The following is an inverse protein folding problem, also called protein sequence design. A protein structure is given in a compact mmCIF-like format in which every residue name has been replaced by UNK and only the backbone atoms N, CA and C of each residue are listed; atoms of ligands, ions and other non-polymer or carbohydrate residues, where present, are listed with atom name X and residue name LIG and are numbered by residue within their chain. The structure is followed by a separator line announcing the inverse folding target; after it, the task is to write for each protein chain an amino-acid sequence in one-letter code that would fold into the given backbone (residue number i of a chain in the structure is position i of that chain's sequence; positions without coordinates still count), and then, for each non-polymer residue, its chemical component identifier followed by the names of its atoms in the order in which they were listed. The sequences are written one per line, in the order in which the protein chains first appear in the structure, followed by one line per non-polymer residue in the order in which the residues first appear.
data_IF_078748491921
#
_entry.id   IF_078748491921
#
_cell.length_a   1.000
_cell.length_b   1.000
_cell.length_c   1.000
_cell.angle_alpha   90.00
_cell.angle_beta   90.00
_cell.angle_gamma   90.00
#
_symmetry.space_group_name_H-M   'P 1'
#
loop_
_entity.id
_entity.type
_entity.pdbx_description
1 polymer ?
#
# COMPACT_ATOMS: atom_id res chain seq x y z
N UNK A 1 -13.12 -30.57 0.08
CA UNK A 1 -12.23 -30.89 0.24
C UNK A 1 -11.23 -30.58 1.57
N UNK A 2 -10.57 -31.18 2.46
CA UNK A 2 -9.99 -30.54 3.58
C UNK A 2 -8.41 -29.89 3.25
N UNK A 3 -8.81 -28.60 2.70
CA UNK A 3 -7.65 -27.76 2.65
C UNK A 3 -6.21 -28.30 3.64
N UNK A 4 -4.81 -28.78 3.39
CA UNK A 4 -4.39 -28.46 4.33
C UNK A 4 -3.86 -27.51 4.38
N UNK A 5 -3.85 -26.56 5.86
CA UNK A 5 -3.71 -25.29 6.40
C UNK A 5 -2.70 -24.59 6.26
N UNK A 6 -2.05 -24.12 5.61
CA UNK A 6 -0.84 -24.13 5.30
C UNK A 6 -0.57 -22.45 5.80
N UNK A 7 0.89 -21.97 6.98
CA UNK A 7 0.77 -21.21 7.48
C UNK A 7 1.45 -20.19 6.75
N UNK A 8 1.09 -18.86 6.30
CA UNK A 8 1.52 -17.78 5.50
C UNK A 8 1.98 -16.70 5.73
N UNK A 9 3.38 -15.95 5.75
CA UNK A 9 3.57 -15.03 6.37
C UNK A 9 3.60 -14.08 5.54
N UNK A 10 2.93 -12.45 6.05
CA UNK A 10 2.88 -11.22 5.00
C UNK A 10 3.34 -10.09 6.04
N UNK A 11 4.48 -9.71 5.25
CA UNK A 11 5.48 -8.46 5.85
C UNK A 11 4.88 -6.99 5.36
N UNK A 12 4.27 -5.97 6.40
CA UNK A 12 4.07 -4.73 5.79
C UNK A 12 4.80 -3.50 6.16
N UNK A 13 5.44 -3.28 4.96
CA UNK A 13 6.60 -2.40 5.44
C UNK A 13 6.05 -1.08 5.82
N UNK A 14 5.53 -0.81 6.43
CA UNK A 14 4.78 0.52 6.96
C UNK A 14 6.03 1.60 7.70
N UNK A 15 5.36 3.41 7.34
CA UNK A 15 6.35 4.46 7.71
C UNK A 15 6.15 4.53 9.15
N UNK A 16 5.74 3.56 9.90
CA UNK A 16 5.94 4.15 11.20
C UNK A 16 6.28 2.85 12.03
N UNK A 17 5.69 1.41 11.16
CA UNK A 17 6.00 0.24 11.75
C UNK A 17 6.13 -1.39 10.51
N UNK A 18 6.59 -1.90 11.15
CA UNK A 18 6.70 -2.99 10.13
C UNK A 18 5.94 -4.07 10.70
N UNK A 19 4.91 -4.67 10.08
CA UNK A 19 3.88 -5.87 10.64
C UNK A 19 4.75 -6.75 10.20
N UNK A 20 5.13 -7.76 10.82
CA UNK A 20 5.04 -9.49 10.45
C UNK A 20 3.72 -10.23 11.20
N UNK A 21 2.79 -10.33 10.05
CA UNK A 21 1.39 -11.36 10.35
C UNK A 21 1.82 -12.66 9.95
N UNK A 22 0.79 -13.85 10.29
CA UNK A 22 0.96 -15.47 10.29
C UNK A 22 -0.25 -15.40 9.95
N UNK A 23 -0.89 -15.63 8.86
CA UNK A 23 -2.34 -16.65 9.09
C UNK A 23 -2.35 -18.15 8.51
N UNK A 24 -3.27 -18.91 9.10
CA UNK A 24 -3.22 -20.42 9.00
C UNK A 24 -4.62 -20.32 8.26
N UNK A 25 -4.90 -20.85 6.82
CA UNK A 25 -6.50 -20.75 6.87
C UNK A 25 -6.53 -18.95 6.86
N UNK A 26 -7.77 -18.75 7.21
CA UNK A 26 -8.48 -17.57 7.53
C UNK A 26 -8.19 -17.04 8.57
N UNK A 27 -7.33 -17.78 9.67
CA UNK A 27 -7.24 -17.00 11.14
C UNK A 27 -5.55 -16.63 10.88
N UNK A 28 -5.36 -15.38 11.49
CA UNK A 28 -4.15 -14.86 12.09
C UNK A 28 -3.62 -15.95 13.50
N UNK A 29 -2.16 -15.88 13.54
CA UNK A 29 -1.96 -17.52 14.48
C UNK A 29 -0.50 -16.85 15.20
N UNK A 30 0.19 -15.60 14.63
CA UNK A 30 1.29 -14.84 14.37
C UNK A 30 1.02 -13.54 14.54
N UNK A 31 1.50 -12.55 15.41
CA UNK A 31 1.66 -10.98 14.74
C UNK A 31 2.81 -10.62 15.31
N UNK A 32 3.83 -9.34 14.81
CA UNK A 32 4.43 -8.78 15.53
C UNK A 32 4.52 -7.69 14.98
N UNK A 33 4.61 -6.62 15.53
CA UNK A 33 4.65 -5.10 15.08
C UNK A 33 5.61 -4.42 15.45
N UNK A 34 6.77 -4.11 14.49
CA UNK A 34 8.53 -3.72 14.67
C UNK A 34 8.09 -2.16 14.42
N UNK A 35 8.72 -1.08 15.64
CA UNK A 35 8.96 0.40 14.66
C UNK A 35 9.79 0.43 14.05
N UNK A 36 9.89 1.19 13.13
CA UNK A 36 10.52 1.39 12.00
C UNK A 36 11.79 1.98 12.35
N UNK A 37 12.28 3.03 13.14
CA UNK A 37 13.54 3.43 13.65
C UNK A 37 14.16 2.41 14.44
N UNK A 38 13.35 1.59 14.91
CA UNK A 38 14.31 0.23 15.94
C UNK A 38 14.44 -0.73 14.97
N UNK A 39 13.99 -0.83 13.69
CA UNK A 39 14.22 -1.99 12.67
C UNK A 39 15.25 -1.16 11.75
N UNK A 40 15.41 0.20 11.81
CA UNK A 40 16.86 0.46 10.62
C UNK A 40 17.99 0.63 11.73
N UNK A 41 18.00 0.24 12.93
CA UNK A 41 19.21 0.56 13.71
C UNK A 41 19.43 -1.36 14.24
N UNK A 42 18.15 -2.25 14.28
CA UNK A 42 18.66 -3.43 13.98
C UNK A 42 17.72 -4.34 12.93
N UNK A 43 18.59 -4.53 12.22
CA UNK A 43 17.23 -4.77 10.84
C UNK A 43 17.07 -6.39 10.75
N UNK A 44 17.91 -7.39 11.18
CA UNK A 44 18.06 -8.82 12.16
C UNK A 44 16.42 -9.04 12.84
N UNK A 45 15.65 -8.41 13.65
CA UNK A 45 14.54 -8.00 14.12
C UNK A 45 13.63 -8.76 13.36
N UNK A 46 13.60 -8.05 11.84
CA UNK A 46 12.18 -8.73 11.39
C UNK A 46 12.35 -9.95 10.43
N UNK A 47 13.95 -10.42 10.42
CA UNK A 47 14.38 -11.80 9.45
C UNK A 47 13.88 -12.55 10.85
N UNK A 48 14.47 -12.11 12.47
CA UNK A 48 13.94 -13.07 13.54
C UNK A 48 12.47 -13.51 13.21
N UNK A 49 11.95 -12.08 13.51
CA UNK A 49 10.46 -12.09 13.42
C UNK A 49 9.51 -12.92 12.09
N UNK A 50 10.03 -13.42 11.42
CA UNK A 50 9.95 -14.18 10.10
C UNK A 50 10.47 -15.50 10.06
N UNK A 51 11.43 -15.80 10.96
CA UNK A 51 12.00 -17.40 10.98
C UNK A 51 11.24 -17.78 12.46
N UNK A 52 10.79 -17.02 13.48
CA UNK A 52 9.95 -17.76 14.37
C UNK A 52 8.73 -18.38 14.11
N UNK A 53 8.10 -17.83 13.15
CA UNK A 53 7.07 -18.42 12.81
C UNK A 53 6.97 -19.92 12.02
N UNK A 54 7.90 -20.13 11.64
CA UNK A 54 8.39 -22.01 10.66
C UNK A 54 6.95 -21.79 9.58
N UNK A 55 6.74 -20.53 8.60
CA UNK A 55 6.21 -20.43 7.42
C UNK A 55 6.59 -21.33 6.53
N UNK A 56 5.58 -21.70 5.90
CA UNK A 56 5.24 -22.94 4.67
C UNK A 56 5.60 -21.29 3.35
N UNK A 57 5.14 -20.43 3.51
CA UNK A 57 5.69 -19.30 2.45
C UNK A 57 5.94 -17.99 2.69
N UNK A 58 5.80 -17.11 2.14
CA UNK A 58 6.27 -15.77 2.91
C UNK A 58 5.77 -14.51 1.91
N UNK A 59 4.89 -13.76 1.62
CA UNK A 59 4.84 -12.83 1.22
C UNK A 59 5.56 -11.62 1.58
N UNK A 60 6.88 -11.15 0.50
CA UNK A 60 7.78 -9.80 1.07
C UNK A 60 6.96 -9.08 0.85
N UNK A 61 7.52 -7.51 1.27
CA UNK A 61 7.20 -6.59 1.10
C UNK A 61 7.43 -5.74 -0.22
N UNK A 62 6.45 -5.08 -1.20
CA UNK A 62 6.55 -5.13 -2.34
C UNK A 62 6.09 -3.64 -2.96
N UNK A 63 6.52 -3.14 -1.90
CA UNK A 63 6.62 -1.41 -2.56
C UNK A 63 5.12 -1.16 -3.33
N UNK A 64 6.05 -0.32 -4.63
CA UNK A 64 5.13 -0.11 -5.64
C UNK A 64 4.52 -1.51 -6.66
N UNK A 65 4.71 -2.31 -6.01
CA UNK A 65 4.59 -3.76 -6.95
C UNK A 65 5.10 -4.08 -8.01
N UNK A 66 4.68 -5.79 -8.50
CA UNK A 66 5.11 -6.26 -9.55
C UNK A 66 3.90 -6.99 -9.67
N UNK A 67 3.94 -7.69 -10.86
CA UNK A 67 2.84 -8.92 -10.87
C UNK A 67 3.49 -10.07 -10.36
N UNK A 68 2.50 -10.64 -9.72
CA UNK A 68 2.97 -11.80 -8.94
C UNK A 68 4.48 -12.98 -9.54
N UNK A 69 5.40 -12.67 -8.41
CA UNK A 69 6.55 -12.99 -8.89
C UNK A 69 6.99 -13.94 -7.65
N UNK A 70 7.54 -15.03 -7.61
CA UNK A 70 8.28 -16.23 -6.95
C UNK A 70 9.49 -15.76 -6.54
N UNK A 71 9.90 -15.98 -5.30
CA UNK A 71 11.60 -15.67 -4.94
C UNK A 71 12.39 -16.48 -6.20
N UNK A 72 12.23 -17.65 -6.73
CA UNK A 72 12.86 -18.40 -7.64
C UNK A 72 12.95 -18.03 -8.71
N UNK A 73 11.52 -16.57 -9.46
CA UNK A 73 11.70 -16.05 -10.70
C UNK A 73 13.04 -14.79 -10.47
N UNK A 74 12.89 -14.60 -9.17
CA UNK A 74 14.31 -13.13 -9.25
C UNK A 74 16.18 -13.87 -9.43
N UNK A 75 16.55 -13.09 -10.20
CA UNK A 75 17.58 -13.46 -10.39
C UNK A 75 18.90 -12.23 -9.27
N UNK A 76 18.31 -11.41 -8.91
CA UNK A 76 18.69 -10.70 -7.42
C UNK A 76 17.90 -9.92 -6.94
N UNK A 77 17.63 -10.37 -6.07
CA UNK A 77 16.47 -9.86 -4.90
C UNK A 77 17.10 -8.77 -4.46
N UNK A 78 18.17 -8.04 -4.20
CA UNK A 78 18.71 -6.61 -3.48
C UNK A 78 18.37 -5.57 -4.63
N UNK A 79 18.75 -5.62 -6.08
CA UNK A 79 18.21 -5.02 -7.19
C UNK A 79 17.19 -4.68 -7.73
N UNK A 80 16.23 -6.35 -7.52
CA UNK A 80 15.10 -6.33 -7.54
C UNK A 80 13.86 -5.35 -6.45
N UNK A 81 14.33 -5.37 -5.32
CA UNK A 81 13.60 -4.82 -4.14
C UNK A 81 13.94 -3.22 -4.62
N UNK A 82 15.19 -2.77 -4.24
CA UNK A 82 15.87 -1.72 -4.91
C UNK A 82 15.03 -0.89 -6.55
N UNK A 83 15.29 -1.00 -7.22
CA UNK A 83 14.74 -0.78 -8.90
C UNK A 83 13.97 -0.96 -9.50
N UNK A 84 13.17 -2.32 -8.78
CA UNK A 84 11.59 -2.42 -9.13
C UNK A 84 10.83 -2.51 -8.33
N UNK A 85 10.72 -2.74 -7.10
CA UNK A 85 9.41 -2.21 -6.30
C UNK A 85 9.77 -0.98 -5.33
N UNK A 86 10.92 -0.44 -5.18
CA UNK A 86 11.01 0.90 -4.25
C UNK A 86 11.34 2.14 -5.63
N UNK A 87 11.54 1.69 -7.05
CA UNK A 87 11.70 2.43 -7.67
C UNK A 87 13.03 3.55 -7.41
N UNK A 88 14.10 3.14 -7.33
CA UNK A 88 15.27 3.77 -6.73
C UNK A 88 16.51 3.14 -7.48
N UNK A 89 17.63 3.82 -7.77
CA UNK A 89 18.98 3.40 -7.70
C UNK A 89 19.62 3.81 -6.50
N UNK A 90 20.90 2.83 -6.59
CA UNK A 90 21.83 2.97 -5.79
C UNK A 90 22.48 4.15 -5.43
N UNK A 91 22.49 5.12 -6.63
CA UNK A 91 22.86 6.74 -6.34
C UNK A 91 21.73 7.01 -5.44
N UNK A 92 20.45 7.08 -5.90
CA UNK A 92 19.52 7.60 -4.54
C UNK A 92 19.62 6.86 -3.14
N UNK A 93 20.07 5.71 -2.88
CA UNK A 93 20.44 5.25 -1.92
C UNK A 93 21.73 6.04 -1.18
N UNK A 94 22.79 6.27 -1.84
CA UNK A 94 23.51 6.67 -1.31
C UNK A 94 23.23 7.96 -1.42
N UNK A 95 22.85 8.44 -2.13
CA UNK A 95 22.43 10.19 -2.00
C UNK A 95 21.67 10.48 -0.54
N UNK A 96 20.24 9.82 0.01
CA UNK A 96 19.80 9.83 0.72
C UNK A 96 20.71 9.54 2.35
N UNK A 97 21.86 8.56 2.14
CA UNK A 97 22.37 8.60 3.55
C UNK A 97 23.13 9.72 3.81
N UNK A 98 23.78 10.64 2.70
CA UNK A 98 24.33 11.97 2.37
C UNK A 98 23.41 12.83 3.16
N UNK A 99 21.95 12.72 2.59
CA UNK A 99 21.07 13.63 3.47
C UNK A 99 20.18 13.39 4.73
N UNK A 100 21.03 12.33 5.13
CA UNK A 100 20.23 11.44 6.54
C UNK A 100 18.87 11.15 6.73
N UNK A 101 18.50 10.79 5.12
CA UNK A 101 17.40 9.41 5.14
C UNK A 101 17.03 8.91 5.50
N UNK A 102 15.81 8.77 7.12
CA UNK A 102 15.30 7.05 7.15
C UNK A 102 15.12 6.55 6.59
N UNK A 103 14.27 6.85 5.25
CA UNK A 103 13.66 5.97 3.89
C UNK A 103 14.92 5.27 3.53
N UNK A 104 16.11 5.88 3.09
CA UNK A 104 17.01 5.21 2.29
C UNK A 104 17.40 4.07 3.07
N UNK A 105 17.40 4.04 4.43
CA UNK A 105 17.66 3.21 5.28
C UNK A 105 16.46 2.20 5.51
N UNK A 106 15.40 2.16 5.64
CA UNK A 106 14.10 1.62 5.51
C UNK A 106 14.88 0.95 3.78
N UNK A 107 14.61 1.48 2.97
CA UNK A 107 14.99 1.02 1.44
C UNK A 107 16.54 -0.08 1.35
N UNK A 108 17.32 -0.11 2.39
CA UNK A 108 18.07 -0.76 2.63
C UNK A 108 17.71 -1.94 3.64
N UNK A 109 16.99 -2.19 4.42
CA UNK A 109 16.84 -3.08 5.22
C UNK A 109 15.55 -3.61 4.74
N UNK A 110 14.79 -3.32 3.70
CA UNK A 110 13.97 -4.25 2.65
C UNK A 110 14.55 -4.94 1.94
N UNK A 111 15.60 -4.27 1.10
CA UNK A 111 16.45 -5.15 0.44
C UNK A 111 17.44 -6.30 0.87
N UNK A 112 17.82 -6.15 2.05
CA UNK A 112 18.53 -7.04 2.82
C UNK A 112 17.64 -8.23 3.09
N UNK A 113 16.24 -7.97 3.88
CA UNK A 113 15.58 -9.02 3.81
C UNK A 113 14.80 -9.75 2.57
N UNK A 114 14.50 -9.09 1.78
CA UNK A 114 14.49 -9.71 -0.15
C UNK A 114 15.11 -10.68 -0.02
N UNK A 115 16.35 -10.23 0.11
CA UNK A 115 17.56 -11.16 -0.37
C UNK A 115 17.71 -12.39 0.92
N UNK A 116 17.66 -12.43 1.96
CA UNK A 116 17.22 -13.27 3.04
C UNK A 116 16.33 -14.55 3.01
N UNK A 117 14.79 -13.80 2.52
CA UNK A 117 13.65 -14.61 2.54
C UNK A 117 13.48 -15.40 1.18
N UNK A 118 14.10 -14.59 -0.05
CA UNK A 118 14.46 -15.57 -1.51
C UNK A 118 15.46 -16.63 -1.23
N UNK A 119 16.84 -16.68 -0.41
CA UNK A 119 17.72 -17.39 -0.06
C UNK A 119 16.82 -18.56 0.95
N UNK A 120 16.38 -18.10 2.18
CA UNK A 120 15.71 -19.40 3.00
C UNK A 120 14.73 -20.10 2.46
N UNK A 121 13.29 -19.42 1.32
CA UNK A 121 12.08 -19.77 1.39
C UNK A 121 11.85 -20.33 -0.32
N UNK A 122 12.98 -19.34 -1.47
CA UNK A 122 13.12 -19.81 -2.76
C UNK A 122 11.94 -19.44 -3.50
N UNK A 123 11.06 -20.59 -4.30
CA UNK A 123 9.59 -20.58 -4.67
C UNK A 123 8.47 -20.44 -3.60
N UNK A 124 8.53 -20.45 -2.47
CA UNK A 124 7.91 -20.17 -1.26
C UNK A 124 7.84 -18.78 -0.80
N UNK A 125 8.62 -17.53 -1.93
CA UNK A 125 8.33 -16.44 -1.41
C UNK A 125 7.59 -16.23 -2.92
N UNK A 126 6.68 -15.05 -2.58
CA UNK A 126 5.74 -14.36 -3.13
C UNK A 126 5.85 -12.65 -3.04
N UNK A 127 6.01 -11.78 -3.81
CA UNK A 127 5.82 -10.59 -4.00
C UNK A 127 4.65 -10.16 -5.25
N UNK A 128 3.87 -9.26 -4.60
CA UNK A 128 2.50 -8.97 -5.53
C UNK A 128 2.46 -7.81 -5.86
N UNK A 129 1.33 -7.33 -6.76
CA UNK A 129 0.87 -6.42 -7.40
C UNK A 129 0.96 -4.93 -6.56
N UNK A 130 0.73 -3.97 -6.88
CA UNK A 130 0.11 -2.66 -6.81
C UNK A 130 -0.97 -2.83 -7.40
N UNK A 131 -1.99 -1.86 -6.63
CA UNK A 131 -3.60 -1.24 -7.54
C UNK A 131 -3.24 -0.84 -9.10
N UNK A 132 -2.27 0.01 -9.45
CA UNK A 132 -1.88 0.21 -10.34
C UNK A 132 -1.79 -0.83 -11.97
N UNK A 133 -1.28 -2.15 -11.28
CA UNK A 133 -0.98 -3.35 -11.95
C UNK A 133 -2.56 -4.27 -12.68
N UNK A 134 -3.75 -3.94 -11.91
CA UNK A 134 -5.07 -4.49 -11.89
C UNK A 134 -5.29 -4.99 -13.25
N UNK A 135 -5.58 -5.58 -13.84
CA UNK A 135 -6.37 -5.76 -14.81
C UNK A 135 -7.81 -5.06 -14.95
N UNK A 136 -8.48 -5.17 -13.74
CA UNK A 136 -9.80 -5.26 -13.46
C UNK A 136 -10.24 -3.43 -13.45
N UNK A 137 -8.57 -2.57 -13.55
CA UNK A 137 -8.79 -1.22 -13.76
C UNK A 137 -8.67 -0.53 -15.39
N UNK A 138 -9.34 -0.02 -16.29
CA UNK A 138 -9.20 0.10 -17.34
C UNK A 138 -7.68 1.05 -17.65
N UNK A 139 -7.10 0.79 -18.85
CA UNK A 139 -6.19 1.69 -19.00
C UNK A 139 -6.45 3.35 -19.41
N UNK A 140 -7.41 4.13 -19.41
CA UNK A 140 -7.39 5.38 -19.61
C UNK A 140 -7.82 5.73 -17.53
N UNK A 141 -7.77 5.12 -17.01
CA UNK A 141 -7.39 5.27 -15.94
C UNK A 141 -6.53 5.37 -15.07
N UNK A 142 -5.31 4.94 -15.73
CA UNK A 142 -3.99 4.55 -15.09
C UNK A 142 -3.12 5.59 -15.98
N UNK A 143 -3.56 6.48 -17.01
CA UNK A 143 -2.70 6.80 -17.64
C UNK A 143 -1.88 8.14 -16.71
N UNK A 144 -0.47 8.42 -17.12
CA UNK A 144 0.11 9.34 -16.11
C UNK A 144 0.02 8.89 -14.21
N UNK A 145 0.01 7.33 -14.03
CA UNK A 145 -0.06 7.29 -12.66
C UNK A 145 1.33 6.70 -12.59
N UNK A 146 2.09 6.25 -11.89
CA UNK A 146 2.71 5.03 -11.19
C UNK A 146 2.25 4.36 -9.97
N UNK A 147 1.29 5.30 -9.13
CA UNK A 147 1.06 4.97 -7.99
C UNK A 147 -0.70 5.52 -7.65
N UNK A 148 -1.15 4.62 -7.80
CA UNK A 148 -3.11 4.56 -7.71
C UNK A 148 -3.42 3.48 -5.78
N UNK A 149 -1.71 3.23 -5.15
CA UNK A 149 -2.08 2.52 -3.96
C UNK A 149 -1.24 1.63 -4.32
N UNK A 150 0.09 1.54 -3.40
CA UNK A 150 1.22 0.51 -3.37
C UNK A 150 0.15 -1.01 -2.99
N UNK A 151 1.29 -2.01 -3.01
CA UNK A 151 1.20 -3.32 -3.09
C UNK A 151 0.38 -3.51 -1.16
N UNK A 152 0.78 -2.59 -0.18
CA UNK A 152 0.00 -2.65 1.14
C UNK A 152 -1.24 -1.69 1.00
N UNK A 153 -2.08 -1.19 -0.02
CA UNK A 153 -2.66 -0.38 -0.12
C UNK A 153 -3.65 -1.80 -0.68
N UNK A 154 -3.67 -2.65 -2.05
CA UNK A 154 -4.18 -3.53 -2.47
C UNK A 154 -4.46 -4.71 -0.83
N UNK A 155 -3.41 -4.79 -0.63
CA UNK A 155 -3.04 -5.20 1.03
C UNK A 155 -4.27 -5.14 1.68
N UNK A 156 -4.68 -3.70 2.39
CA UNK A 156 -5.40 -3.53 2.99
C UNK A 156 -6.89 -3.61 2.48
N UNK A 157 -7.26 -3.27 0.89
CA UNK A 157 -8.43 -3.48 0.66
C UNK A 157 -8.89 -4.67 0.35
N UNK A 158 -8.10 -5.93 0.45
CA UNK A 158 -8.40 -7.16 0.43
C UNK A 158 -9.09 -7.60 1.54
N UNK A 159 -8.50 -7.00 2.89
CA UNK A 159 -8.99 -7.55 4.00
C UNK A 159 -10.52 -6.79 4.45
N UNK A 160 -10.37 -5.34 3.69
CA UNK A 160 -12.01 -4.90 3.47
C UNK A 160 -12.79 -5.47 2.76
N UNK A 161 -12.43 -5.77 1.57
CA UNK A 161 -13.52 -6.61 0.90
C UNK A 161 -14.19 -8.12 1.64
N UNK A 162 -12.78 -9.00 1.71
CA UNK A 162 -13.07 -10.04 3.11
C UNK A 162 -13.82 -9.87 4.16
N UNK A 163 -13.92 -9.13 5.17
CA UNK A 163 -14.02 -9.06 6.12
C UNK A 163 -15.97 -7.75 6.20
N UNK A 164 -15.96 -7.14 4.89
CA UNK A 164 -17.34 -6.64 4.80
C UNK A 164 -18.14 -7.45 3.99
N UNK A 165 -17.71 -8.35 3.15
CA UNK A 165 -18.77 -9.31 2.42
C UNK A 165 -18.87 -10.59 4.03
N UNK A 166 -18.06 -11.01 5.00
CA UNK A 166 -18.34 -11.65 5.68
C UNK A 166 -19.22 -11.28 6.86
N UNK A 167 -19.17 -9.96 6.74
CA UNK A 167 -20.11 -9.35 8.07
C UNK A 167 -21.55 -9.07 7.33
N UNK A 168 -21.88 -8.76 6.34
CA UNK A 168 -23.05 -8.58 5.38
C UNK A 168 -23.29 -10.07 4.84
N UNK A 169 -22.86 -11.36 5.16
CA UNK A 169 -23.28 -12.16 4.88
C UNK A 169 -23.83 -12.60 3.55
N UNK A 170 -22.57 -11.63 2.35
CA UNK A 170 -23.05 -11.17 0.78
C UNK A 170 -21.46 -12.30 0.34
N UNK A 171 -21.69 -12.59 -1.25
CA UNK A 171 -20.69 -12.85 -1.65
C UNK A 171 -19.86 -11.78 -2.62
N UNK A 172 -19.02 -11.85 -2.42
CA UNK A 172 -17.57 -10.75 -3.07
C UNK A 172 -18.07 -10.00 -4.19
N UNK A 173 -18.62 -10.64 -5.15
CA UNK A 173 -19.30 -10.21 -6.40
C UNK A 173 -20.18 -8.79 -6.16
N UNK A 174 -21.01 -8.80 -4.82
CA UNK A 174 -21.63 -7.96 -4.23
C UNK A 174 -21.26 -6.79 -3.33
N UNK A 175 -20.01 -7.05 -3.28
CA UNK A 175 -19.39 -5.77 -2.50
C UNK A 175 -19.21 -4.60 -3.01
N UNK A 176 -19.72 -3.05 -2.88
CA UNK A 176 -19.84 -2.03 -3.07
C UNK A 176 -19.13 -1.37 -2.10
N UNK A 177 -18.33 -0.96 -2.15
CA UNK A 177 -17.55 0.14 -1.19
C UNK A 177 -16.45 0.85 -1.88
N UNK A 178 -16.21 2.09 -0.97
CA UNK A 178 -14.86 2.86 -1.16
C UNK A 178 -14.50 2.32 0.39
N UNK A 179 -13.09 2.41 -0.36
CA UNK A 179 -11.88 2.09 1.24
C UNK A 179 -10.92 3.21 1.24
N UNK A 180 -10.94 3.81 2.59
CA UNK A 180 -10.32 4.78 2.26
C UNK A 180 -8.87 4.67 3.63
N UNK A 181 -8.05 4.40 2.70
CA UNK A 181 -6.63 3.72 3.66
C UNK A 181 -6.11 5.25 4.38
N UNK A 182 -6.05 5.54 5.78
CA UNK A 182 -5.25 6.61 6.38
C UNK A 182 -3.67 6.30 7.19
N UNK A 183 -2.95 6.38 6.02
CA UNK A 183 -1.76 5.64 6.57
C UNK A 183 -1.36 6.90 7.49
N UNK A 184 0.33 6.79 7.97
CA UNK A 184 1.04 7.49 8.70
C UNK A 184 1.65 8.79 8.01
N UNK A 185 1.68 8.49 6.84
CA UNK A 185 2.35 9.31 5.60
C UNK A 185 1.73 9.80 4.54
N UNK A 186 1.26 9.01 4.19
CA UNK A 186 0.33 8.94 2.31
C UNK A 186 -1.67 8.50 3.00
N UNK A 187 -2.10 8.54 1.94
CA UNK A 187 -3.59 8.63 2.04
C UNK A 187 -3.92 7.77 1.04
N UNK A 188 -5.29 7.06 0.75
CA UNK A 188 -5.76 6.68 -0.69
C UNK A 188 -6.85 6.44 -0.49
N UNK A 189 -7.95 6.77 -1.65
CA UNK A 189 -9.28 6.18 -1.86
C UNK A 189 -9.40 5.21 -2.96
N UNK A 190 -9.97 4.38 -2.48
CA UNK A 190 -9.69 2.95 -3.44
C UNK A 190 -11.56 2.40 -3.69
N UNK A 191 -11.91 2.45 -4.77
CA UNK A 191 -13.04 1.95 -5.95
C UNK A 191 -13.55 0.75 -5.81
N UNK A 192 -14.22 0.34 -5.26
CA UNK A 192 -14.36 -1.32 -5.07
C UNK A 192 -16.11 -1.98 -5.70
N UNK A 193 -15.89 -1.98 -6.92
CA UNK A 193 -17.67 -2.46 -7.30
C UNK A 193 -17.86 -3.50 -7.87
N UNK A 194 -18.66 -4.64 -7.18
CA UNK A 194 -18.65 -5.72 -7.13
C UNK A 194 -17.39 -6.41 -6.87
N UNK A 195 -16.79 -6.06 -6.03
CA UNK A 195 -15.85 -6.73 -5.43
C UNK A 195 -14.26 -6.87 -5.85
N UNK A 196 -14.67 -5.90 -7.06
CA UNK A 196 -13.20 -5.95 -7.88
C UNK A 196 -12.75 -4.13 -7.26
N UNK A 197 -11.46 -3.78 -7.54
CA UNK A 197 -10.79 -2.70 -7.72
C UNK A 197 -11.31 -1.87 -8.97
N UNK A 198 -11.63 -0.85 -9.32
CA UNK A 198 -12.27 -0.43 -10.64
C UNK A 198 -11.38 1.00 -10.50
N UNK A 199 -11.02 1.40 -9.51
CA UNK A 199 -10.08 3.25 -9.63
C UNK A 199 -9.35 3.19 -8.46
N UNK A 200 -8.48 4.04 -8.25
CA UNK A 200 -7.99 4.55 -6.62
C UNK A 200 -7.36 5.35 -7.05
N UNK A 201 -7.19 6.88 -6.06
CA UNK A 201 -6.58 7.75 -5.93
C UNK A 201 -5.67 7.30 -4.59
N UNK A 202 -4.13 7.41 -4.74
CA UNK A 202 -3.00 7.21 -3.44
C UNK A 202 -1.66 7.49 -4.37
N UNK A 203 -0.62 7.84 -3.23
CA UNK A 203 0.80 8.16 -3.21
C UNK A 203 0.47 10.02 -3.27
N UNK A 204 1.43 10.25 -4.22
CA UNK A 204 1.16 11.73 -4.75
C UNK A 204 0.03 11.68 -5.61
N UNK A 205 -1.08 11.23 -6.22
CA UNK A 205 -1.78 11.62 -6.89
C UNK A 205 -3.04 11.84 -6.08
N UNK A 206 -2.58 11.42 -4.66
CA UNK A 206 -4.42 11.85 -3.76
C UNK A 206 -3.82 13.40 -3.07
N UNK A 207 -4.85 13.80 -2.26
CA UNK A 207 -4.59 15.26 -1.36
C UNK A 207 -3.28 14.65 -0.56
N UNK A 208 -3.36 15.90 -0.20
CA UNK A 208 -2.04 16.10 1.08
C UNK A 208 -2.26 15.06 2.26
N UNK A 209 -1.14 14.55 2.53
CA UNK A 209 -1.17 13.74 3.31
C UNK A 209 -0.30 14.35 4.82
N UNK A 210 0.16 13.22 5.59
CA UNK A 210 1.02 14.29 6.15
C UNK A 210 2.12 14.27 6.67
N UNK A 211 3.22 12.95 6.01
CA UNK A 211 4.50 13.31 5.26
C UNK A 211 4.11 13.84 3.99
N UNK A 212 3.50 13.45 2.87
CA UNK A 212 3.53 13.83 1.23
C UNK A 212 3.07 15.05 1.20
N UNK A 213 3.84 16.11 0.14
CA UNK A 213 2.54 17.09 -0.47
C UNK A 213 0.91 16.80 -1.02
N UNK A 214 0.94 15.07 -1.19
CA UNK A 214 -0.03 14.72 -2.09
C UNK A 214 0.24 14.85 -3.62
N UNK A 215 -1.10 15.42 -4.35
CA UNK A 215 -0.99 15.99 -5.86
C UNK A 215 -0.09 17.41 -5.76
N UNK A 216 0.88 17.61 -5.93
CA UNK A 216 1.70 18.54 -6.19
C UNK A 216 1.28 19.38 -7.61
N UNK A 217 1.33 20.91 -7.76
CA UNK A 217 0.83 21.59 -8.58
C UNK A 217 2.63 21.55 -9.66
N UNK A 218 2.37 20.93 -10.97
CA UNK A 218 3.48 20.38 -11.95
C UNK A 218 4.49 22.20 -12.07
N UNK A 219 3.48 23.49 -11.65
CA UNK A 219 4.42 24.68 -11.94
C UNK A 219 5.56 24.56 -10.93
N UNK A 220 4.87 24.01 -9.64
CA UNK A 220 6.07 24.25 -8.15
C UNK A 220 7.19 22.67 -9.06
N UNK A 221 7.04 22.15 -9.30
CA UNK A 221 8.34 21.13 -9.65
C UNK A 221 8.89 21.70 -10.94
N UNK A 222 8.21 22.51 -12.08
CA UNK A 222 8.90 23.41 -12.75
C UNK A 222 9.83 24.39 -12.63
N UNK A 223 9.46 24.99 -11.81
CA UNK A 223 10.11 26.45 -11.27
C UNK A 223 11.10 26.38 -10.15
N UNK A 224 10.89 25.02 -9.14
CA UNK A 224 11.68 24.82 -7.79
C UNK A 224 12.60 24.33 -8.40
N UNK A 225 13.31 23.78 -9.38
CA UNK A 225 14.35 23.31 -9.74
C UNK A 225 15.04 21.50 -9.80
N UNK A 226 15.87 20.98 -9.50
CA UNK A 226 16.29 19.90 -9.47
C UNK A 226 15.42 18.98 -8.18
N UNK A 227 14.51 18.09 -8.31
CA UNK A 227 14.19 16.75 -7.37
C UNK A 227 14.96 15.90 -7.61
N UNK A 228 15.06 15.47 -6.24
CA UNK A 228 15.20 14.24 -6.13
C UNK A 228 14.63 13.01 -5.62
N UNK A 229 14.92 11.81 -5.86
CA UNK A 229 13.59 10.72 -5.54
C UNK A 229 13.23 10.69 -3.95
N UNK A 230 13.97 11.27 -2.85
CA UNK A 230 13.79 11.40 -1.60
C UNK A 230 12.15 12.87 -1.36
N UNK A 231 11.98 13.72 -2.27
CA UNK A 231 11.41 14.65 -2.49
C UNK A 231 10.15 14.33 -1.90
N UNK A 232 9.51 13.03 -3.07
CA UNK A 232 8.23 12.69 -2.65
C UNK A 232 7.39 12.47 -1.23
N UNK A 233 8.64 12.44 -0.30
CA UNK A 233 8.35 11.86 1.01
C UNK A 233 8.09 13.55 1.38
N UNK A 234 8.15 14.49 1.57
CA UNK A 234 7.81 15.70 2.04
C UNK A 234 6.55 16.62 1.55
N UNK A 235 6.35 17.56 2.22
CA UNK A 235 5.56 18.68 2.15
C UNK A 235 4.18 18.10 2.68
N UNK A 236 3.93 17.53 3.45
CA UNK A 236 3.11 16.91 3.73
C UNK A 236 2.36 17.89 5.35
N UNK A 237 1.16 18.10 5.87
CA UNK A 237 1.43 18.90 7.12
C UNK A 237 2.29 18.75 8.54
N UNK A 238 2.76 17.73 8.35
CA UNK A 238 3.84 17.43 9.72
C UNK A 238 4.98 18.68 9.29
N UNK A 239 5.38 18.91 7.96
CA UNK A 239 6.80 19.30 7.83
C UNK A 239 6.44 20.60 8.10
N UNK A 240 5.05 21.12 7.24
CA UNK A 240 4.83 22.76 7.45
C UNK A 240 4.99 23.07 9.16
N UNK A 241 4.48 22.08 9.57
CA UNK A 241 4.45 22.27 11.45
C UNK A 241 5.76 21.92 12.21
N UNK A 242 6.63 20.99 11.35
CA UNK A 242 7.82 20.35 11.85
C UNK A 242 7.37 19.85 13.44
N UNK A 243 5.91 19.20 13.12
CA UNK A 243 5.26 18.50 14.55
C UNK A 243 4.80 17.25 13.43
N UNK A 244 5.58 15.58 14.18
CA UNK A 244 5.48 14.42 13.49
C UNK A 244 4.32 13.49 14.96
N UNK A 245 3.21 14.40 15.09
CA UNK A 245 2.02 13.90 15.82
C UNK A 245 0.27 14.57 15.39
N UNK A 246 -0.12 14.02 14.39
CA UNK A 246 -1.37 14.30 14.66
C UNK A 246 -1.93 14.79 15.70
N UNK A 247 -1.62 14.44 16.83
CA UNK A 247 -2.70 14.85 18.41
C UNK A 247 -2.86 16.02 18.38
N UNK A 248 -1.43 17.17 17.66
CA UNK A 248 -1.47 18.32 18.03
C UNK A 248 -1.94 18.60 17.23
N UNK A 249 -2.46 18.96 16.22
CA UNK A 249 -3.24 19.08 15.11
C UNK A 249 -4.58 18.80 15.13
N UNK A 250 -4.95 17.85 15.96
CA UNK A 250 -6.06 17.81 16.82
C UNK A 250 -6.75 18.58 17.72
N UNK A 251 -5.67 18.68 18.68
CA UNK A 251 -5.53 19.98 19.75
C UNK A 251 -5.77 21.10 19.05
N UNK A 252 -5.59 21.52 18.21
CA UNK A 252 -5.06 22.77 17.42
C UNK A 252 -6.45 23.52 17.17
N UNK A 253 -7.00 22.28 15.90
CA UNK A 253 -8.04 21.93 15.46
C UNK A 253 -9.49 22.80 16.97
N UNK A 254 -9.43 22.06 18.00
CA UNK A 254 -10.57 21.97 18.99
C UNK A 254 -10.28 23.17 19.31
N UNK A 255 -9.13 23.90 19.58
CA UNK A 255 -9.07 25.17 20.29
C UNK A 255 -8.92 26.53 18.96
N UNK A 256 -9.05 26.32 17.91
CA UNK A 256 -8.51 27.17 16.34
C UNK A 256 -7.50 27.88 16.56
N UNK A 257 -6.45 27.37 16.81
CA UNK A 257 -5.62 27.40 16.52
C UNK A 257 -4.47 27.40 15.53
N UNK A 258 -4.32 28.53 14.72
CA UNK A 258 -3.43 29.17 13.43
C UNK A 258 -2.04 28.95 13.50
N UNK A 259 -1.28 28.22 12.48
CA UNK A 259 -1.92 27.78 11.39
C UNK A 259 -2.19 26.36 11.40
N UNK A 260 -2.21 25.68 12.17
CA UNK A 260 -2.63 24.03 12.60
C UNK A 260 -3.54 23.46 12.48
N UNK A 261 -4.72 24.23 12.49
CA UNK A 261 -6.14 23.92 12.51
C UNK A 261 -6.10 24.28 10.81
N UNK A 262 -6.18 24.85 10.19
CA UNK A 262 -5.94 24.83 8.90
C UNK A 262 -5.37 23.87 8.03
N UNK A 263 -4.04 23.44 8.80
CA UNK A 263 -3.70 22.07 8.32
C UNK A 263 -4.01 21.01 8.15
N UNK A 264 -4.84 20.94 9.80
CA UNK A 264 -5.79 19.79 9.90
C UNK A 264 -6.68 19.67 9.09
N UNK A 265 -7.31 20.72 9.05
CA UNK A 265 -9.04 21.12 7.88
C UNK A 265 -8.52 20.79 6.40
N UNK A 266 -7.45 21.31 5.98
CA UNK A 266 -6.91 20.65 4.60
C UNK A 266 -6.25 19.24 4.60
N UNK A 267 -5.89 18.64 5.66
CA UNK A 267 -5.89 17.07 5.41
C UNK A 267 -7.11 16.20 5.51
N UNK A 268 -8.21 16.71 6.50
CA UNK A 268 -9.56 15.67 6.55
C UNK A 268 -10.00 16.45 5.30
N UNK A 269 -10.55 17.30 4.78
CA UNK A 269 -11.52 17.83 3.45
C UNK A 269 -10.38 17.31 2.65
N UNK A 270 -9.21 16.80 2.03
CA UNK A 270 -8.65 16.78 1.07
C UNK A 270 -8.85 15.00 1.02
N UNK A 271 -9.11 13.80 2.22
CA UNK A 271 -9.32 12.87 1.90
C UNK A 271 -10.92 12.53 1.57
N UNK A 272 -11.71 13.77 2.29
CA UNK A 272 -13.21 13.93 1.85
C UNK A 272 -13.00 14.16 0.35
N UNK A 273 -12.41 14.63 -0.50
CA UNK A 273 -12.46 14.62 -1.81
C UNK A 273 -12.30 13.87 -2.38
N UNK A 274 -11.18 13.31 -2.05
CA UNK A 274 -10.56 12.08 -3.03
C UNK A 274 -10.88 10.92 -3.15
N UNK A 275 -12.38 10.82 -1.86
CA UNK A 275 -13.35 9.74 -1.67
C UNK A 275 -14.56 10.07 -2.08
N UNK A 276 -14.77 11.27 -2.83
CA UNK A 276 -15.83 11.91 -3.43
C UNK A 276 -15.22 11.53 -4.96
N UNK A 277 -14.40 11.88 -5.57
CA UNK A 277 -13.63 11.71 -6.80
C UNK A 277 -13.69 9.73 -7.31
N UNK A 278 -13.05 9.29 -6.18
CA UNK A 278 -13.52 7.99 -6.77
C UNK A 278 -14.76 7.16 -6.40
N UNK A 279 -15.90 7.93 -5.87
CA UNK A 279 -17.09 7.79 -5.65
C UNK A 279 -17.95 7.88 -7.51
N UNK A 280 -17.19 8.85 -8.39
CA UNK A 280 -17.46 9.30 -9.71
C UNK A 280 -17.29 8.20 -10.66
N UNK A 281 -16.71 6.71 -10.25
CA UNK A 281 -16.32 5.97 -11.46
C UNK A 281 -17.50 4.93 -11.34
N UNK A 282 -17.95 5.01 -10.20
CA UNK A 282 -19.24 3.57 -10.13
C UNK A 282 -20.14 3.35 -11.30
N UNK A 283 -20.05 2.38 -11.67
CA UNK A 283 -22.01 2.45 -12.99
C UNK A 283 -22.92 3.28 -11.96
N UNK A 284 -23.19 2.70 -11.25
CA UNK A 284 -24.51 3.13 -10.42
C UNK A 284 -23.58 3.78 -8.75
N UNK A 285 -23.58 5.17 -8.49
CA UNK A 285 -22.98 5.74 -7.17
C UNK A 285 -23.93 5.76 -6.40
N UNK A 286 -25.32 5.42 -6.14
CA UNK A 286 -26.69 5.22 -5.33
C UNK A 286 -26.58 3.83 -4.95
N UNK A 287 -25.13 2.53 -5.65
CA UNK A 287 -25.04 1.40 -4.64
C UNK A 287 -24.37 1.58 -3.87
N UNK A 288 -23.27 2.68 -3.81
CA UNK A 288 -21.98 2.68 -2.92
C UNK A 288 -22.33 3.72 -1.81
N UNK A 289 -22.54 2.91 -0.26
CA UNK A 289 -23.20 3.57 0.57
C UNK A 289 -22.12 3.23 1.56
N UNK A 290 -21.48 2.80 1.47
CA UNK A 290 -20.02 2.85 2.83
C UNK A 290 -18.60 2.64 2.30
N UNK A 291 -18.30 3.83 3.20
CA UNK A 291 -16.53 4.12 3.38
C UNK A 291 -16.32 3.20 4.27
N UNK A 292 -15.14 2.20 4.01
CA UNK A 292 -14.69 1.33 4.89
C UNK A 292 -12.81 1.71 5.12
N UNK A 293 -13.06 2.35 6.72
CA UNK A 293 -11.65 3.06 6.67
C UNK A 293 -10.64 1.89 6.99
N UNK A 294 -9.28 2.52 7.06
CA UNK A 294 -8.30 1.25 7.48
C UNK A 294 -6.74 2.75 7.92
N UNK A 295 -5.98 1.65 8.26
CA UNK A 295 -4.82 2.57 8.48
C UNK A 295 -5.08 3.21 9.59
N UNK A 296 -3.88 4.14 10.24
CA UNK A 296 -3.48 4.57 11.76
C UNK A 296 -4.57 5.55 12.18
N UNK A 297 -4.38 6.72 10.70
CA UNK A 297 -5.57 7.79 11.19
C UNK A 297 -6.61 7.52 10.97
N UNK A 298 -7.30 6.39 10.68
CA UNK A 298 -8.90 5.92 10.90
C UNK A 298 -9.04 6.34 12.27
N UNK A 299 -7.87 5.56 13.34
CA UNK A 299 -8.42 5.47 14.21
C UNK A 299 -8.36 6.89 15.05
N UNK A 300 -8.41 8.17 14.61
CA UNK A 300 -8.19 9.28 15.19
C UNK A 300 -9.86 9.88 15.19
N UNK A 301 -10.82 9.68 16.25
CA UNK A 301 -11.80 10.06 16.42
C UNK A 301 -12.41 11.43 15.62
N UNK A 302 -11.86 12.58 16.00
CA UNK A 302 -12.00 13.93 15.21
C UNK A 302 -12.01 13.50 13.73
N UNK A 303 -10.75 12.76 13.38
CA UNK A 303 -10.82 12.61 11.60
C UNK A 303 -12.15 11.30 10.83
N UNK A 304 -12.77 10.57 11.65
CA UNK A 304 -14.02 9.97 11.83
C UNK A 304 -15.23 11.26 11.66
N UNK A 305 -14.99 11.99 12.81
CA UNK A 305 -16.22 11.97 13.00
C UNK A 305 -16.45 13.71 11.91
N UNK A 306 -14.99 14.47 11.27
CA UNK A 306 -15.38 15.20 10.33
C UNK A 306 -15.53 14.97 8.87
N UNK A 307 -15.19 13.43 8.67
CA UNK A 307 -15.62 12.54 7.44
C UNK A 307 -16.96 12.44 7.56
N UNK A 308 -17.55 12.10 8.60
CA UNK A 308 -18.98 12.41 8.51
C UNK A 308 -19.75 13.62 8.41
N UNK A 309 -19.14 14.43 8.83
CA UNK A 309 -19.75 15.57 8.23
C UNK A 309 -19.24 16.40 7.24
N UNK A 310 -18.73 15.70 6.13
CA UNK A 310 -18.39 16.16 4.75
C UNK A 310 -19.40 15.15 4.08
N UNK A 311 -19.36 14.17 4.60
CA UNK A 311 -19.90 13.07 3.87
C UNK A 311 -20.88 12.51 4.36
N UNK A 312 -22.30 13.56 4.47
CA UNK A 312 -23.25 13.16 5.20
C UNK A 312 -23.91 11.43 4.32
N UNK A 313 -24.40 11.56 3.38
CA UNK A 313 -24.82 10.59 3.03
C UNK A 313 -24.31 9.47 2.75
N UNK A 314 -22.78 8.94 3.31
CA UNK A 314 -22.27 7.69 3.31
C UNK A 314 -21.94 7.11 4.51
N UNK A 315 -22.50 5.99 4.97
CA UNK A 315 -21.74 5.00 6.07
C UNK A 315 -20.08 5.09 6.51
N UNK A 316 -20.18 5.76 7.10
CA UNK A 316 -18.75 5.33 7.59
C UNK A 316 -18.17 4.16 8.12
N UNK A 317 -17.32 3.48 8.51
CA UNK A 317 -17.11 2.26 9.47
C UNK A 317 -15.65 2.08 9.07
N UNK A 318 -15.08 1.24 10.39
CA UNK A 318 -13.79 1.13 10.51
C UNK A 318 -13.67 -0.64 10.14
N UNK A 319 -12.51 -1.09 9.17
CA UNK A 319 -12.46 -2.20 8.44
C UNK A 319 -12.33 -2.88 9.56
N UNK A 320 -12.90 -4.52 9.15
CA UNK A 320 -12.88 -5.68 9.92
C UNK A 320 -11.54 -6.11 10.25
N UNK A 321 -11.42 -6.70 11.51
CA UNK A 321 -10.18 -7.70 10.91
C UNK A 321 -10.13 -9.59 11.11
N UNK A 322 -9.58 -10.11 10.62
CA UNK A 322 -9.04 -11.47 11.03
C UNK A 322 -9.19 -11.76 11.87
N UNK A 323 -9.66 -13.22 11.98
CA UNK A 323 -10.25 -13.41 13.67
C UNK A 323 -8.73 -13.75 13.86
N UNK A 324 -7.90 -13.38 15.46
CA UNK A 324 -7.49 -13.68 16.11
C UNK A 324 -6.04 -12.56 15.71
N UNK A 325 -6.68 -11.78 14.90
CA UNK A 325 -5.85 -10.65 15.03
C UNK A 325 -6.09 -9.26 16.27
N UNK A 326 -5.00 -8.71 16.64
CA UNK A 326 -5.28 -7.96 17.78
C UNK A 326 -4.27 -6.49 17.73
N UNK A 327 -3.52 -6.87 16.84
CA UNK A 327 -2.24 -5.43 17.00
C UNK A 327 -1.65 -5.15 15.62
N UNK A 328 -1.50 -5.86 14.57
CA UNK A 328 -1.41 -5.68 13.21
C UNK A 328 -2.42 -5.06 12.35
N UNK A 329 -1.80 -4.17 12.08
CA UNK A 329 -2.55 -3.31 10.72
C UNK A 329 -3.26 -4.21 9.82
N UNK A 330 -4.58 -4.13 9.07
CA UNK A 330 -5.30 -4.38 7.96
C UNK A 330 -4.21 -5.06 7.39
N UNK A 331 -3.62 -4.39 6.38
CA UNK A 331 -2.29 -4.06 5.67
C UNK A 331 -1.26 -5.46 5.53
N UNK A 332 -0.91 -5.69 6.94
CA UNK A 332 -0.21 -7.08 7.32
C UNK A 332 -0.95 -8.14 7.15
N UNK A 333 -2.09 -8.56 7.58
CA UNK A 333 -2.98 -9.21 7.45
C UNK A 333 -3.32 -9.48 5.87
N UNK A 334 -3.42 -8.34 4.98
CA UNK A 334 -3.73 -8.73 3.66
C UNK A 334 -2.67 -9.40 3.05
N UNK A 335 -1.21 -8.99 2.96
CA UNK A 335 -0.41 -9.66 2.69
C UNK A 335 -0.04 -11.25 3.06
N UNK A 336 -0.71 -11.35 4.27
CA UNK A 336 -0.55 -12.93 4.59
C UNK A 336 -1.58 -13.25 3.79
N UNK A 337 -2.50 -12.98 3.79
CA UNK A 337 -4.26 -13.48 2.92
C UNK A 337 -3.76 -13.76 1.85
N UNK A 338 -3.60 -12.60 1.05
CA UNK A 338 -2.72 -12.94 -0.28
C UNK A 338 -2.32 -13.84 -0.05
N UNK A 339 -0.80 -14.22 -0.27
CA UNK A 339 -0.12 -15.08 0.00
C UNK A 339 -0.62 -16.51 0.11
N UNK A 340 -1.66 -17.27 1.30
CA UNK A 340 -2.21 -18.19 1.45
C UNK A 340 -3.73 -18.38 0.33
N UNK A 341 -4.28 -17.14 -0.40
CA UNK A 341 -4.98 -17.42 -1.47
C UNK A 341 -4.11 -17.87 -3.13
N UNK A 342 -2.69 -17.37 -3.53
CA UNK A 342 -2.03 -17.40 -4.00
C UNK A 342 -1.60 -19.13 -4.12
N UNK A 343 -0.93 -19.20 -2.41
CA UNK A 343 -0.86 -20.71 -2.29
C UNK A 343 -1.57 -21.63 -2.53
N UNK A 344 -2.84 -21.22 -2.73
CA UNK A 344 -3.98 -22.15 -3.10
C UNK A 344 -4.96 -22.42 -2.11
N UNK A 345 -5.06 -21.89 -0.60
CA UNK A 345 -5.57 -21.96 0.43
C UNK A 345 -7.42 -21.12 0.46
N UNK A 346 -8.27 -20.50 1.56
CA UNK A 346 -8.87 -20.41 2.03
C UNK A 346 -9.73 -18.98 1.29
N UNK A 347 -8.25 -18.31 1.00
CA UNK A 347 -8.08 -16.73 0.34
C UNK A 347 -7.93 -16.86 -1.46
N UNK A 348 -7.80 -18.00 -1.68
CA UNK A 348 -7.75 -18.34 -3.47
C UNK A 348 -9.07 -17.78 -4.38
N UNK A 349 -9.94 -17.85 -3.75
CA UNK A 349 -11.21 -17.15 -4.53
C UNK A 349 -11.26 -15.48 -4.80
N UNK A 350 -11.12 -14.54 -3.43
CA UNK A 350 -10.71 -13.83 -3.39
C UNK A 350 -9.62 -12.99 -3.92
N UNK A 351 -8.88 -13.74 -3.93
CA UNK A 351 -7.60 -13.43 -5.15
C UNK A 351 -7.88 -13.50 -6.31
N UNK A 352 -8.43 -14.21 -6.48
CA UNK A 352 -8.64 -15.12 -8.55
C UNK A 352 -9.75 -13.76 -8.70
N UNK A 353 -10.84 -13.49 -7.87
CA UNK A 353 -11.54 -12.39 -8.13
C UNK A 353 -11.42 -11.34 -8.51
N UNK A 354 -10.21 -10.38 -7.66
CA UNK A 354 -10.15 -9.42 -7.70
C UNK A 354 -8.57 -9.54 -8.68
N UNK A 355 -9.03 -10.46 -9.40
CA UNK A 355 -7.59 -10.61 -10.44
C UNK A 355 -5.98 -10.20 -10.68
N UNK A 356 -6.12 -10.75 -8.98
CA UNK A 356 -4.90 -10.22 -8.11
C UNK A 356 -3.66 -11.02 -9.10
N UNK A 357 -3.48 -12.58 -9.53
CA UNK A 357 -3.09 -13.59 -10.05
C UNK A 357 -2.89 -13.29 -11.39
N UNK A 358 -3.55 -12.08 -11.95
CA UNK A 358 -3.60 -11.52 -13.29
C UNK A 358 -3.13 -10.29 -13.98
N UNK A 359 -2.40 -9.85 -12.69
CA UNK A 359 -1.85 -8.81 -12.90
C UNK A 359 -0.52 -8.85 -13.70
N UNK A 360 0.01 -7.53 -14.94
CA UNK A 360 0.76 -7.37 -15.65
C UNK A 360 1.37 -6.66 -16.05
N UNK A 361 2.46 -6.41 -16.55
CA UNK A 361 3.57 -4.81 -17.09
C UNK A 361 4.24 -4.29 -15.49
N UNK A 362 4.53 -3.23 -15.55
CA UNK A 362 5.27 -2.54 -15.21
C UNK A 362 4.22 -1.14 -14.42
N UNK A 363 4.85 -0.78 -13.61
CA UNK A 363 3.53 0.82 -12.75
C UNK A 363 4.30 1.79 -14.10
N UNK A 364 5.34 1.63 -14.94
CA UNK A 364 5.52 2.79 -15.92
C UNK A 364 5.06 2.32 -17.62
N UNK A 365 4.16 1.40 -17.35
CA UNK A 365 3.62 1.02 -18.97
C UNK A 365 2.77 2.52 -19.04
N UNK A 366 1.94 2.76 -18.15
CA UNK A 366 0.69 4.11 -18.48
C UNK A 366 1.14 5.17 -18.61
N UNK A 367 2.55 5.21 -18.43
CA UNK A 367 3.51 6.96 -18.46
C UNK A 367 3.26 7.23 -19.90
N UNK A 368 2.47 8.19 -19.93
CA UNK A 368 2.85 8.85 -21.41
C UNK A 368 3.19 10.25 -21.57
N UNK A 369 3.57 11.01 -20.71
CA UNK A 369 4.36 12.02 -20.58
C UNK A 369 5.58 11.71 -21.49
N UNK A 370 6.20 12.84 -22.52
CA UNK A 370 7.23 12.63 -23.02
C UNK A 370 8.19 12.50 -22.43
N UNK A 371 8.85 13.57 -21.44
CA UNK A 371 10.04 13.25 -20.56
C UNK A 371 10.54 11.80 -19.95
N UNK A 372 9.21 11.41 -19.67
CA UNK A 372 9.27 10.20 -18.92
C UNK A 372 9.26 8.94 -19.08
N UNK A 373 9.82 9.01 -21.42
CA UNK A 373 10.18 7.81 -21.92
C UNK A 373 11.32 6.98 -21.29
N UNK A 374 12.13 7.52 -21.02
CA UNK A 374 13.21 7.13 -20.59
C UNK A 374 13.46 6.16 -19.51
N UNK A 375 12.83 6.63 -18.44
CA UNK A 375 12.64 6.17 -16.67
C UNK A 375 11.68 4.72 -17.56
N UNK A 376 10.29 5.18 -18.07
CA UNK A 376 9.69 3.91 -18.72
C UNK A 376 10.40 3.08 -19.21
N UNK A 377 10.81 2.90 -20.62
CA UNK A 377 12.12 2.44 -20.83
C UNK A 377 13.07 1.42 -20.35
N UNK A 378 13.73 1.68 -19.28
CA UNK A 378 14.54 1.97 -18.25
C UNK A 378 13.76 0.94 -17.33
N UNK A 379 12.84 0.85 -16.76
CA UNK A 379 12.03 0.28 -15.81
C UNK A 379 11.77 -0.89 -16.36
N UNK A 380 11.35 -1.29 -17.86
CA UNK A 380 10.91 -2.28 -18.27
C UNK A 380 12.21 -3.71 -18.75
N UNK A 381 13.33 -2.40 -19.11
CA UNK A 381 14.37 -3.55 -19.07
C UNK A 381 14.90 -3.94 -18.24
N UNK A 382 15.21 -3.20 -16.95
CA UNK A 382 15.69 -3.83 -15.80
C UNK A 382 14.36 -5.12 -15.16
N UNK A 383 13.16 -4.86 -15.44
CA UNK A 383 12.47 -5.73 -14.83
C UNK A 383 12.69 -7.06 -16.01
N UNK A 384 12.95 -7.12 -17.19
CA UNK A 384 13.18 -8.19 -18.17
C UNK A 384 14.44 -8.89 -17.69
N UNK A 385 15.34 -7.74 -17.04
CA UNK A 385 17.00 -8.39 -16.56
C UNK A 385 16.63 -8.86 -14.98
N UNK A 386 16.13 -8.44 -14.18
CA UNK A 386 16.17 -9.36 -12.94
C UNK A 386 14.68 -10.29 -12.55
N UNK A 387 13.80 -10.52 -13.86
CA UNK A 387 13.47 -11.68 -13.52
C UNK A 387 12.99 -12.51 -14.76
N UNK A 388 13.29 -14.10 -14.21
CA UNK A 388 13.44 -14.93 -15.33
C UNK A 388 11.87 -14.95 -16.18
N UNK A 389 10.95 -15.01 -15.48
CA UNK A 389 9.78 -15.19 -16.35
C UNK A 389 8.99 -13.45 -16.10
N UNK A 390 9.06 -12.70 -17.12
CA UNK A 390 8.32 -11.32 -16.51
C UNK A 390 7.39 -11.05 -17.20
N UNK A 391 6.35 -10.97 -16.43
CA UNK A 391 4.79 -11.00 -17.23
C UNK A 391 3.93 -9.93 -17.55
N UNK A 392 4.58 -9.03 -18.55
CA UNK A 392 4.43 -7.85 -19.29
C UNK A 392 2.96 -7.73 -19.88
N UNK A 393 1.93 -6.71 -19.82
CA UNK A 393 0.87 -6.51 -20.68
C UNK A 393 0.77 -6.63 -22.26
N UNK A 394 0.32 -7.65 -22.35
CA UNK A 394 -0.29 -8.00 -24.22
C UNK A 394 -0.62 -6.47 -24.82
#
# INVERSE_FOLDING_TARGET
MVFEAKRVVGIDPGTKSFDVVCVEGSRVVYEKSIDTVELVKKPELLIDAVNEVGADYVVAPSGYGVPVTRGDEVFDAEKFTIEILLLSSEEDIRRGFELGEIGAQVYVAMAKLAKHIVGSYGSRVFFIPSIVLLPTIPFYRKLNKIDMGTADKLAATFIAIHTFAKDKGIDYSDVNIIVAELGYGYNAAIAVENGEIVDAVGGTTASIGTLTAGSLDLEIVAHAGKWERWDVFYGGIFHFAKAYDLNIFVKAYENSEEPLASLFTSFVEGIAKDIAKVKTVFKNPKKVETIVLTGRHSKVPLVVKLLREYLPDMEIRPCGMLEGASISKEAGQGYAAIGEGLAGGYFSKLVKHMGIDKACGTVADYVAHPRAEEFKNNLVKRYKELVKNPRLCK
#
